data_IF_325091307496
#
_entry.id   IF_325091307496
#
_cell.length_a   1.000
_cell.length_b   1.000
_cell.length_c   1.000
_cell.angle_alpha   90.00
_cell.angle_beta   90.00
_cell.angle_gamma   90.00
#
_symmetry.space_group_name_H-M   'P 1'
#
loop_
_entity.id
_entity.type
_entity.pdbx_description
1 polymer ?
#
# COMPACT_ATOMS: atom_id res chain seq x y z
N UNK A 1 -2.11 -0.84 -5.74
CA UNK A 1 -2.34 0.15 -6.77
C UNK A 1 -1.06 1.18 -7.50
N UNK A 2 0.30 1.52 -6.48
CA UNK A 2 0.64 1.88 -7.86
C UNK A 2 1.33 1.26 -8.78
N UNK A 3 1.46 -0.10 -9.02
CA UNK A 3 1.54 -1.10 -9.96
C UNK A 3 0.66 -0.90 -11.32
N UNK A 4 -0.63 -0.66 -10.67
CA UNK A 4 -1.95 -0.60 -11.93
C UNK A 4 -1.78 0.45 -11.90
N UNK A 5 -1.19 1.62 -11.25
CA UNK A 5 -0.76 2.98 -12.33
C UNK A 5 -0.23 2.62 -13.24
N UNK A 6 1.29 2.32 -12.73
CA UNK A 6 2.14 2.16 -13.88
C UNK A 6 1.71 1.18 -14.80
N UNK A 7 1.13 -0.11 -14.69
CA UNK A 7 0.85 -1.11 -15.76
C UNK A 7 -0.08 -0.03 -16.72
N UNK A 8 -1.21 0.83 -16.61
CA UNK A 8 -2.13 1.09 -17.34
C UNK A 8 -0.87 2.36 -18.04
N UNK A 9 0.03 2.90 -17.43
CA UNK A 9 0.60 4.34 -18.26
C UNK A 9 1.19 3.66 -19.09
N UNK A 10 1.84 2.55 -19.10
CA UNK A 10 3.00 1.50 -19.64
C UNK A 10 1.77 1.43 -20.98
N UNK A 11 0.73 0.93 -20.85
CA UNK A 11 -0.34 1.00 -22.01
C UNK A 11 -0.89 2.04 -22.74
N UNK A 12 -0.13 3.01 -22.18
CA UNK A 12 -0.08 4.21 -22.92
C UNK A 12 1.04 4.67 -23.64
N UNK A 13 1.99 3.90 -23.51
CA UNK A 13 3.15 3.83 -24.00
C UNK A 13 3.98 5.53 -22.98
N UNK A 14 3.56 5.42 -21.90
CA UNK A 14 3.84 6.45 -20.90
C UNK A 14 5.37 6.17 -20.17
N UNK A 15 6.97 6.40 -20.15
CA UNK A 15 7.61 5.66 -19.04
C UNK A 15 7.95 5.84 -17.65
N UNK A 16 7.44 4.93 -17.08
CA UNK A 16 7.45 4.57 -15.59
C UNK A 16 8.94 4.27 -15.08
N UNK A 17 9.21 5.39 -14.28
CA UNK A 17 10.59 5.15 -13.41
C UNK A 17 10.29 5.36 -12.05
N UNK A 18 10.94 4.04 -11.18
CA UNK A 18 10.68 3.55 -9.67
C UNK A 18 11.42 4.81 -8.80
N UNK A 19 11.25 5.22 -7.61
CA UNK A 19 12.06 5.38 -6.50
C UNK A 19 11.36 4.75 -5.49
N UNK A 20 12.58 4.30 -4.89
CA UNK A 20 11.87 3.22 -3.73
C UNK A 20 13.38 2.90 -2.34
N UNK A 21 12.95 1.81 -1.67
CA UNK A 21 14.20 1.48 -0.51
C UNK A 21 14.65 0.12 -0.84
N UNK A 22 15.62 -0.12 -0.58
CA UNK A 22 16.16 -1.34 -0.81
C UNK A 22 15.62 -2.46 0.16
N UNK A 23 14.82 -1.96 1.40
CA UNK A 23 14.29 -2.85 2.16
C UNK A 23 12.41 -2.77 2.14
N UNK A 24 11.66 -1.86 1.44
CA UNK A 24 10.33 -2.09 1.52
C UNK A 24 9.76 -2.89 0.33
N UNK A 25 8.74 -3.41 0.34
CA UNK A 25 8.00 -4.39 -0.52
C UNK A 25 8.25 -3.75 -2.41
N UNK A 26 8.56 -2.31 -2.65
CA UNK A 26 8.73 -2.14 -3.58
C UNK A 26 10.20 -2.93 -4.34
N UNK A 27 10.95 -3.27 -3.37
CA UNK A 27 12.12 -3.61 -3.73
C UNK A 27 12.09 -5.01 -4.50
N UNK A 28 10.73 -5.92 -4.24
CA UNK A 28 10.66 -7.42 -4.71
C UNK A 28 9.50 -7.26 -5.91
N UNK A 29 8.55 -5.98 -5.61
CA UNK A 29 7.55 -6.16 -6.45
C UNK A 29 7.70 -5.26 -7.69
N UNK A 30 8.62 -4.36 -7.53
CA UNK A 30 9.04 -3.32 -8.39
C UNK A 30 9.67 -4.34 -10.06
N UNK A 31 10.83 -5.05 -9.71
CA UNK A 31 11.55 -5.45 -10.43
C UNK A 31 10.76 -6.52 -10.79
N UNK A 32 10.07 -7.66 -10.20
CA UNK A 32 9.04 -8.74 -10.40
C UNK A 32 8.15 -8.56 -11.62
N UNK A 33 7.98 -6.93 -11.66
CA UNK A 33 6.48 -6.35 -12.71
C UNK A 33 7.37 -5.82 -13.39
N UNK A 34 8.66 -5.78 -14.14
CA UNK A 34 9.58 -5.76 -15.38
C UNK A 34 9.72 -3.79 -14.69
N UNK A 35 9.61 -3.26 -14.30
CA UNK A 35 9.97 -1.72 -13.78
C UNK A 35 11.67 -1.86 -13.01
N UNK A 36 12.25 -1.17 -13.55
CA UNK A 36 13.65 -0.25 -12.95
C UNK A 36 13.21 0.45 -11.55
N UNK A 37 13.86 -0.17 -10.75
CA UNK A 37 13.89 0.44 -8.92
C UNK A 37 15.03 0.90 -8.91
N UNK A 38 14.88 2.74 -9.05
CA UNK A 38 15.88 3.64 -8.10
C UNK A 38 15.95 3.80 -6.90
N UNK A 39 17.06 2.81 -5.75
CA UNK A 39 16.93 2.61 -4.66
C UNK A 39 17.70 4.75 -3.65
N UNK A 40 17.16 4.77 -3.18
CA UNK A 40 17.38 5.29 -1.72
C UNK A 40 17.75 5.38 -0.84
N UNK A 41 19.13 5.03 -0.37
CA UNK A 41 19.88 4.69 0.80
C UNK A 41 19.37 5.14 2.33
N UNK A 42 18.11 4.91 2.96
CA UNK A 42 17.31 5.80 3.71
C UNK A 42 16.67 4.41 4.21
N UNK A 43 16.89 4.28 5.46
CA UNK A 43 16.15 3.43 6.82
C UNK A 43 14.94 4.18 6.98
N UNK A 44 13.68 3.65 7.46
CA UNK A 44 12.85 4.07 7.83
C UNK A 44 13.01 4.77 9.19
N UNK A 45 12.66 5.73 9.64
CA UNK A 45 12.69 6.84 11.03
C UNK A 45 12.03 5.33 12.10
N UNK A 46 11.19 4.90 12.60
CA UNK A 46 10.41 3.92 13.09
C UNK A 46 11.71 3.18 14.18
N UNK A 47 11.72 3.21 15.61
CA UNK A 47 12.38 2.20 16.27
C UNK A 47 13.80 2.68 16.82
N UNK A 48 14.33 3.97 16.32
CA UNK A 48 15.57 4.44 16.81
C UNK A 48 15.80 4.95 17.87
N UNK A 49 15.00 4.96 19.00
CA UNK A 49 14.99 5.79 20.22
C UNK A 49 15.32 7.29 20.19
N UNK A 50 16.09 7.61 21.40
CA UNK A 50 15.67 8.92 21.51
C UNK A 50 16.71 10.00 20.65
N UNK A 51 17.89 8.86 20.29
CA UNK A 51 19.56 9.11 19.97
C UNK A 51 19.13 9.33 18.43
N UNK A 52 18.28 8.42 17.28
CA UNK A 52 17.51 8.83 16.25
C UNK A 52 16.87 9.61 16.08
N UNK A 53 15.82 10.03 17.00
CA UNK A 53 15.42 11.25 16.27
C UNK A 53 16.28 12.50 16.51
N UNK A 54 17.39 12.91 17.43
CA UNK A 54 18.13 14.15 17.04
C UNK A 54 19.13 13.33 15.76
N UNK A 55 19.13 12.77 14.92
CA UNK A 55 20.02 12.33 13.83
C UNK A 55 18.75 12.10 12.47
N UNK A 56 17.30 11.94 13.03
CA UNK A 56 16.28 12.30 11.88
C UNK A 56 16.33 13.24 10.83
N UNK A 57 16.59 14.53 11.01
CA UNK A 57 17.20 15.65 10.25
C UNK A 57 17.65 15.65 8.91
N UNK A 58 18.79 15.37 9.49
CA UNK A 58 20.18 14.73 8.40
C UNK A 58 19.79 13.42 7.73
N UNK A 59 19.33 12.33 8.10
CA UNK A 59 19.08 11.45 7.19
C UNK A 59 17.78 11.62 6.11
N UNK A 60 16.74 12.60 6.63
CA UNK A 60 15.56 13.26 5.77
C UNK A 60 16.45 13.81 4.73
N UNK A 61 17.56 14.99 5.18
CA UNK A 61 18.13 15.59 4.19
C UNK A 61 18.62 15.10 3.27
N UNK A 62 19.81 14.02 3.49
CA UNK A 62 20.25 12.77 2.89
C UNK A 62 19.12 12.22 1.94
N UNK A 63 17.82 12.05 2.32
CA UNK A 63 17.33 11.01 1.26
C UNK A 63 16.44 12.19 0.63
N UNK A 64 16.41 13.45 0.51
CA UNK A 64 15.78 14.47 -0.23
C UNK A 64 17.19 14.88 -1.29
N UNK A 65 18.23 14.93 -0.83
CA UNK A 65 19.44 15.29 -1.90
C UNK A 65 19.71 14.04 -2.63
N UNK A 66 19.30 12.57 -1.92
CA UNK A 66 19.57 11.09 -2.93
C UNK A 66 18.30 11.43 -3.82
N UNK A 67 17.16 11.23 -3.67
CA UNK A 67 16.25 11.72 -4.59
C UNK A 67 16.10 12.76 -5.83
N UNK A 68 16.96 13.63 -5.42
CA UNK A 68 16.80 15.08 -5.79
C UNK A 68 17.90 14.57 -7.29
N UNK A 69 19.03 14.09 -6.73
CA UNK A 69 20.24 13.44 -7.69
C UNK A 69 19.15 12.30 -9.07
N UNK A 70 18.26 11.48 -8.22
CA UNK A 70 17.95 10.17 -8.95
C UNK A 70 16.38 11.18 -10.37
N UNK A 71 15.72 11.71 -9.51
CA UNK A 71 15.07 12.94 -10.37
C UNK A 71 15.92 13.68 -11.56
N UNK A 72 17.23 14.43 -10.85
CA UNK A 72 17.93 14.93 -12.30
C UNK A 72 18.24 13.91 -13.11
N UNK A 73 18.63 12.97 -12.78
CA UNK A 73 18.95 11.83 -14.11
C UNK A 73 17.95 10.94 -14.59
N UNK A 74 17.12 11.14 -13.72
CA UNK A 74 15.65 10.27 -14.46
C UNK A 74 14.94 11.43 -15.29
N UNK A 75 14.77 12.99 -15.04
CA UNK A 75 14.19 13.80 -15.84
C UNK A 75 12.65 13.78 -16.23
N UNK A 76 11.82 13.43 -15.05
CA UNK A 76 10.53 12.89 -15.04
C UNK A 76 9.80 14.16 -15.53
N UNK A 77 9.20 13.99 -16.80
CA UNK A 77 8.17 15.10 -16.53
C UNK A 77 7.39 15.89 -15.46
N UNK A 78 6.71 14.45 -15.09
CA UNK A 78 6.17 14.86 -13.18
C UNK A 78 6.37 13.49 -12.29
N UNK A 79 6.13 13.76 -11.48
CA UNK A 79 6.22 13.01 -9.81
C UNK A 79 5.08 12.56 -9.74
N UNK A 80 4.84 11.36 -9.27
CA UNK A 80 3.72 10.41 -8.32
C UNK A 80 4.15 10.40 -7.30
N UNK A 81 3.67 10.31 -5.94
CA UNK A 81 3.66 9.91 -4.69
C UNK A 81 2.83 9.50 -4.31
N UNK A 82 2.56 7.95 -3.68
CA UNK A 82 1.63 6.98 -3.23
C UNK A 82 1.37 6.90 -1.72
N UNK A 83 2.30 7.68 -1.27
CA UNK A 83 2.60 7.10 -0.09
C UNK A 83 4.07 6.71 0.47
N UNK A 84 4.32 6.12 1.63
CA UNK A 84 5.10 5.19 2.48
C UNK A 84 6.35 6.17 2.87
N UNK A 85 7.75 5.77 2.51
CA UNK A 85 8.70 6.37 3.20
C UNK A 85 9.38 7.00 1.97
N UNK A 86 9.62 6.56 0.92
CA UNK A 86 10.17 7.14 -0.33
C UNK A 86 9.48 7.90 -0.63
N UNK A 87 8.31 8.29 -0.62
CA UNK A 87 7.23 9.16 -1.36
C UNK A 87 7.36 10.92 -0.55
N UNK A 88 7.74 10.35 0.54
CA UNK A 88 8.35 11.60 1.36
C UNK A 88 9.44 12.64 0.84
N UNK A 89 10.80 12.03 0.58
CA UNK A 89 11.60 12.85 -0.14
C UNK A 89 11.76 12.48 -1.51
N UNK A 90 11.32 11.80 -2.10
CA UNK A 90 11.13 11.98 -3.63
C UNK A 90 9.82 13.52 -4.28
N UNK A 91 8.89 13.32 -3.66
CA UNK A 91 7.98 14.45 -3.30
C UNK A 91 8.00 15.77 -2.98
N UNK A 92 9.13 15.86 -1.74
CA UNK A 92 9.68 16.90 -1.39
C UNK A 92 11.01 17.80 -2.51
N UNK A 93 11.69 16.71 -2.97
CA UNK A 93 12.58 17.00 -3.86
C UNK A 93 12.38 17.14 -5.26
N UNK A 94 10.66 16.66 -5.53
CA UNK A 94 10.51 16.99 -6.71
C UNK A 94 10.27 18.38 -6.70
N UNK A 95 9.07 18.72 -5.86
CA UNK A 95 8.28 20.02 -5.59
C UNK A 95 10.04 21.18 -5.36
N UNK A 96 10.94 20.85 -4.73
CA UNK A 96 12.01 21.66 -4.87
C UNK A 96 12.50 22.14 -5.89
N UNK A 97 12.63 21.20 -6.55
CA UNK A 97 13.34 21.20 -8.41
C UNK A 97 11.97 21.64 -9.23
N UNK A 98 10.88 22.06 -9.09
CA UNK A 98 10.03 22.58 -9.83
C UNK A 98 9.38 21.71 -10.89
N UNK A 99 9.11 20.11 -10.47
CA UNK A 99 8.51 19.53 -11.19
C UNK A 99 7.23 18.99 -10.74
N UNK A 100 6.15 18.92 -11.62
CA UNK A 100 4.93 18.80 -10.90
C UNK A 100 4.73 17.25 -9.87
N UNK A 101 4.49 17.77 -9.10
CA UNK A 101 3.93 16.85 -8.13
C UNK A 101 2.54 16.26 -7.80
N UNK A 102 2.36 15.06 -8.55
CA UNK A 102 1.26 14.60 -7.96
C UNK A 102 0.95 13.76 -6.75
N UNK A 103 -0.10 13.48 -5.75
CA UNK A 103 -0.18 12.64 -4.72
C UNK A 103 -1.66 11.46 -4.55
N UNK A 104 -1.57 10.49 -4.31
CA UNK A 104 -2.77 9.46 -4.24
C UNK A 104 -2.75 9.07 -2.86
N UNK A 105 -3.90 9.44 -2.06
CA UNK A 105 -3.70 8.34 -0.47
C UNK A 105 -5.13 7.17 -1.34
N UNK A 106 -4.66 6.28 -0.52
CA UNK A 106 -5.14 5.04 -0.67
C UNK A 106 -6.34 5.07 0.42
N UNK A 107 -5.91 5.38 1.90
CA UNK A 107 -6.58 5.11 2.78
C UNK A 107 -7.68 6.31 2.92
N UNK A 108 -8.81 6.02 3.79
CA UNK A 108 -9.66 6.98 4.00
C UNK A 108 -8.99 8.56 4.74
N UNK A 109 -8.28 7.62 5.98
CA UNK A 109 -7.19 8.33 7.26
C UNK A 109 -6.13 8.45 6.47
N UNK A 110 -5.33 9.93 5.65
CA UNK A 110 -4.05 9.99 5.29
C UNK A 110 -2.79 9.97 5.92
N UNK A 111 -1.84 9.22 5.37
CA UNK A 111 -0.42 9.25 6.07
C UNK A 111 0.26 10.37 6.64
N UNK A 112 1.19 10.13 6.98
CA UNK A 112 1.67 11.79 7.62
C UNK A 112 2.40 12.27 5.84
N UNK A 113 3.22 11.09 5.77
CA UNK A 113 3.83 11.67 4.11
C UNK A 113 2.84 12.05 3.11
N UNK A 114 1.84 11.72 2.81
CA UNK A 114 0.62 12.35 2.40
C UNK A 114 -0.12 13.43 2.72
N UNK A 115 -0.30 13.54 4.09
CA UNK A 115 -0.59 15.23 4.82
C UNK A 115 0.41 16.31 4.60
N UNK A 116 1.82 15.83 4.26
CA UNK A 116 2.75 16.76 4.36
C UNK A 116 2.83 17.15 3.00
N UNK A 117 3.06 16.64 1.72
CA UNK A 117 2.77 16.89 0.80
C UNK A 117 1.54 17.28 -0.41
N UNK A 118 0.77 16.80 0.18
CA UNK A 118 -0.63 16.98 0.03
C UNK A 118 -0.87 19.42 0.27
N UNK A 119 -0.02 19.76 0.38
CA UNK A 119 0.47 21.14 0.72
C UNK A 119 1.30 21.91 -0.04
N UNK A 120 1.69 20.36 -1.00
CA UNK A 120 2.84 21.38 -1.90
C UNK A 120 2.65 20.19 -3.23
N UNK A 121 1.86 19.62 -3.42
CA UNK A 121 1.17 18.64 -4.43
C UNK A 121 0.58 19.82 -5.46
N UNK A 122 0.49 19.84 -6.29
CA UNK A 122 0.27 20.22 -8.06
C UNK A 122 -1.38 19.54 -7.58
N UNK A 123 -1.44 18.23 -7.67
CA UNK A 123 -2.94 17.62 -7.54
C UNK A 123 -2.62 16.31 -6.54
N UNK A 124 -3.91 16.63 -5.53
CA UNK A 124 -4.19 15.63 -5.01
C UNK A 124 -5.48 14.84 -5.02
N UNK A 125 -5.03 13.08 -5.16
CA UNK A 125 -6.02 12.43 -5.27
C UNK A 125 -6.45 11.56 -4.60
N UNK A 126 -7.52 10.57 -4.44
CA UNK A 126 -7.70 9.98 -3.35
C UNK A 126 -8.54 8.87 -3.68
N UNK A 127 -8.42 7.84 -2.66
CA UNK A 127 -9.23 6.38 -2.77
C UNK A 127 -10.14 6.57 -2.08
N UNK A 128 -10.80 7.36 -1.10
CA UNK A 128 -12.47 7.59 -0.60
C UNK A 128 -12.34 9.38 -0.28
N UNK A 129 -14.04 9.41 -0.19
CA UNK A 129 -14.13 10.75 -0.36
C UNK A 129 -13.62 11.06 0.99
N UNK A 130 -13.89 12.78 1.24
CA UNK A 130 -13.29 13.48 2.55
C UNK A 130 -12.00 13.30 3.51
N UNK A 131 -11.26 11.82 2.62
CA UNK A 131 -9.72 11.98 3.32
C UNK A 131 -8.90 13.03 3.63
N UNK A 132 -9.09 13.85 2.95
CA UNK A 132 -8.22 15.01 3.46
C UNK A 132 -9.41 16.21 4.00
N UNK A 133 -8.53 16.98 5.28
CA UNK A 133 -9.30 18.45 5.54
C UNK A 133 -9.53 19.45 4.11
N UNK A 134 -10.71 20.17 4.62
CA UNK A 134 -11.69 20.87 3.34
C UNK A 134 -10.48 22.00 2.93
N UNK A 135 -9.44 22.23 3.37
CA UNK A 135 -8.24 23.36 3.05
C UNK A 135 -7.15 22.65 1.88
N UNK A 136 -7.73 21.51 1.84
CA UNK A 136 -6.62 20.64 0.61
C UNK A 136 -7.94 20.14 -0.48
N UNK A 137 -7.27 20.97 -2.39
CA UNK A 137 -8.46 20.52 -2.71
C UNK A 137 -8.03 18.92 -3.42
N UNK A 138 -8.90 18.45 -2.90
CA UNK A 138 -8.79 16.81 -2.83
C UNK A 138 -9.33 15.94 -4.01
N UNK A 139 -9.38 15.45 -5.05
CA UNK A 139 -10.47 14.97 -6.16
C UNK A 139 -10.39 13.51 -5.59
N UNK A 140 -11.46 12.98 -5.39
CA UNK A 140 -12.12 11.40 -5.32
C UNK A 140 -11.84 10.81 -6.26
N UNK A 141 -11.08 10.25 -7.26
CA UNK A 141 -10.89 9.03 -8.14
C UNK A 141 -10.99 7.73 -7.79
N UNK A 142 -11.29 7.16 -6.44
CA UNK A 142 -11.26 5.63 -6.11
C UNK A 142 -9.89 5.35 -6.35
N UNK A 143 -9.38 3.43 -5.73
CA UNK A 143 -8.20 3.49 -5.84
C UNK A 143 -8.08 2.61 -7.29
N UNK A 144 -6.63 2.61 -7.15
CA UNK A 144 -6.35 2.03 -8.76
C UNK A 144 -6.46 0.73 -8.16
N UNK A 145 -7.38 -0.31 -9.11
CA UNK A 145 -6.76 -2.14 -9.05
C UNK A 145 -6.33 -2.79 -10.20
N UNK A 146 -6.13 -3.59 -9.53
CA UNK A 146 -5.30 -4.58 -10.85
C UNK A 146 -6.21 -5.07 -11.45
N UNK A 147 -5.63 -5.17 -13.07
CA UNK A 147 -6.92 -5.55 -14.41
C UNK A 147 -7.33 -6.78 -13.79
N UNK A 148 -6.51 -7.70 -13.31
CA UNK A 148 -6.70 -9.41 -12.51
C UNK A 148 -8.30 -9.17 -12.46
N UNK A 149 -8.49 -8.74 -11.40
CA UNK A 149 -9.39 -8.24 -10.36
C UNK A 149 -10.51 -7.30 -10.72
N UNK A 150 -10.73 -6.58 -11.30
CA UNK A 150 -10.82 -5.40 -12.51
C UNK A 150 -11.97 -6.39 -13.57
N UNK A 151 -11.54 -7.61 -14.46
CA UNK A 151 -11.51 -7.87 -15.54
C UNK A 151 -12.73 -8.99 -14.69
N UNK A 152 -12.70 -9.78 -13.23
CA UNK A 152 -13.81 -10.37 -12.90
C UNK A 152 -14.88 -10.44 -13.05
N UNK A 153 -16.00 -11.50 -13.71
CA UNK A 153 -17.43 -11.25 -13.55
C UNK A 153 -18.07 -10.50 -12.45
N UNK A 154 -19.05 -10.09 -12.88
CA UNK A 154 -20.16 -9.56 -11.73
C UNK A 154 -20.59 -10.38 -10.33
N UNK A 155 -20.24 -9.89 -9.13
CA UNK A 155 -20.70 -11.02 -8.37
C UNK A 155 -21.85 -12.28 -8.55
N UNK A 156 -23.07 -11.40 -9.28
CA UNK A 156 -24.09 -11.86 -9.79
C UNK A 156 -24.49 -12.84 -10.45
N UNK A 157 -22.61 -13.07 -11.71
CA UNK A 157 -22.36 -13.65 -12.49
C UNK A 157 -21.59 -15.01 -12.22
N UNK A 158 -21.45 -14.74 -10.91
CA UNK A 158 -20.19 -15.72 -10.09
C UNK A 158 -21.35 -17.00 -9.61
N UNK A 159 -22.19 -16.41 -9.13
CA UNK A 159 -22.91 -17.09 -8.09
C UNK A 159 -23.61 -18.32 -9.03
N UNK A 160 -22.69 -19.27 -8.69
CA UNK A 160 -23.15 -20.72 -8.89
C UNK A 160 -24.30 -21.51 -7.59
N UNK A 161 -25.32 -21.93 -8.22
CA UNK A 161 -26.21 -22.19 -7.32
C UNK A 161 -25.64 -23.50 -5.90
N UNK A 162 -25.07 -22.72 -5.01
CA UNK A 162 -24.01 -23.79 -4.04
C UNK A 162 -25.04 -24.07 -2.99
N UNK A 163 -25.43 -25.57 -3.37
CA UNK A 163 -25.80 -26.24 -2.51
C UNK A 163 -24.91 -26.50 -1.52
N UNK A 164 -24.99 -26.29 -0.08
CA UNK A 164 -23.99 -26.53 0.62
C UNK A 164 -23.25 -25.46 1.32
N UNK A 165 -22.13 -25.99 2.27
CA UNK A 165 -21.76 -25.10 3.49
C UNK A 165 -21.34 -23.39 2.57
N UNK A 166 -21.48 -22.79 3.33
CA UNK A 166 -21.14 -21.50 3.60
C UNK A 166 -19.39 -21.39 2.90
N UNK A 167 -19.11 -20.03 2.33
CA UNK A 167 -17.35 -20.02 1.70
C UNK A 167 -17.40 -19.04 2.50
N UNK A 168 -16.21 -18.57 3.43
CA UNK A 168 -15.84 -17.37 4.22
C UNK A 168 -14.42 -16.96 4.08
N UNK A 169 -13.99 -16.51 3.15
CA UNK A 169 -12.88 -15.56 3.12
C UNK A 169 -12.21 -15.04 4.03
N UNK A 170 -11.66 -14.55 5.40
CA UNK A 170 -11.06 -13.87 6.18
C UNK A 170 -9.95 -13.17 5.63
N UNK A 171 -9.84 -11.60 5.27
CA UNK A 171 -8.00 -11.08 4.61
C UNK A 171 -7.88 -10.46 5.60
N UNK A 172 -6.79 -10.68 6.22
CA UNK A 172 -6.06 -9.96 7.49
C UNK A 172 -4.90 -8.72 6.69
N UNK A 173 -4.68 -8.99 5.28
CA UNK A 173 -3.81 -8.30 4.77
C UNK A 173 -2.51 -8.58 4.50
N UNK A 174 -1.51 -8.34 3.72
CA UNK A 174 0.12 -8.36 3.35
C UNK A 174 0.51 -8.76 4.49
N UNK A 175 0.54 -8.41 6.10
CA UNK A 175 0.73 -8.93 7.01
C UNK A 175 0.46 -9.99 8.23
N UNK A 176 -0.87 -9.59 7.60
CA UNK A 176 -2.13 -10.48 8.58
C UNK A 176 -2.84 -9.45 9.46
N UNK A 177 -4.09 -9.94 10.27
CA UNK A 177 -4.19 -9.12 11.32
C UNK A 177 -4.76 -9.70 12.61
N UNK A 178 -3.76 -9.92 13.59
CA UNK A 178 -3.54 -10.44 15.06
C UNK A 178 -5.00 -10.62 15.48
N UNK A 179 -5.81 -9.29 15.67
CA UNK A 179 -7.47 -9.34 16.19
C UNK A 179 -7.92 -10.21 14.75
N UNK A 180 -8.13 -10.79 13.88
CA UNK A 180 -9.03 -11.67 13.10
C UNK A 180 -7.73 -12.97 13.25
N UNK A 181 -6.71 -13.41 13.55
CA UNK A 181 -6.07 -14.70 13.47
C UNK A 181 -6.44 -15.35 14.83
N UNK A 182 -6.94 -14.31 15.97
CA UNK A 182 -7.20 -14.89 16.94
C UNK A 182 -8.69 -15.06 17.69
N UNK A 183 -9.68 -13.89 16.84
CA UNK A 183 -10.87 -14.14 17.39
C UNK A 183 -12.05 -14.61 16.29
N UNK A 184 -11.29 -15.23 14.94
CA UNK A 184 -12.18 -15.88 13.71
C UNK A 184 -12.07 -17.25 14.32
N UNK A 185 -11.40 -17.77 14.55
CA UNK A 185 -11.26 -19.17 15.28
C UNK A 185 -12.52 -19.56 16.82
N UNK A 186 -12.34 -18.67 17.62
CA UNK A 186 -13.36 -18.63 18.33
C UNK A 186 -14.89 -17.88 18.42
N UNK A 187 -14.95 -17.62 17.52
CA UNK A 187 -16.29 -17.16 16.81
C UNK A 187 -17.01 -18.17 16.32
N UNK A 188 -15.77 -19.15 15.57
CA UNK A 188 -16.05 -19.93 14.62
C UNK A 188 -16.30 -21.48 15.52
N UNK A 189 -15.93 -21.13 16.66
CA UNK A 189 -16.10 -22.30 17.63
C UNK A 189 -17.89 -22.53 18.16
N UNK A 190 -18.49 -21.29 17.96
CA UNK A 190 -19.92 -20.68 19.01
C UNK A 190 -20.82 -21.46 17.74
N UNK A 191 -20.24 -21.66 16.05
CA UNK A 191 -21.44 -22.23 15.18
C UNK A 191 -21.43 -23.31 15.70
N UNK A 192 -22.39 -24.12 15.73
CA UNK A 192 -22.63 -26.02 15.21
C UNK A 192 -21.77 -26.46 14.23
N UNK A 193 -21.17 -27.90 14.06
CA UNK A 193 -20.54 -28.24 12.86
C UNK A 193 -21.43 -28.36 11.56
N UNK A 194 -21.92 -28.59 11.40
CA UNK A 194 -22.86 -28.57 10.73
C UNK A 194 -23.26 -27.19 9.66
N UNK A 195 -23.44 -26.33 10.54
CA UNK A 195 -23.59 -24.71 9.85
C UNK A 195 -22.35 -24.19 9.97
N UNK A 196 -21.12 -25.17 10.14
CA UNK A 196 -20.13 -24.13 10.04
C UNK A 196 -19.45 -23.96 8.81
N UNK A 197 -19.02 -22.24 8.27
CA UNK A 197 -18.64 -22.23 7.41
C UNK A 197 -17.13 -22.53 6.76
N UNK A 198 -17.22 -23.58 5.54
CA UNK A 198 -15.28 -23.85 4.69
C UNK A 198 -15.11 -22.40 4.88
N UNK A 199 -13.56 -22.07 5.37
CA UNK A 199 -12.70 -20.90 5.44
C UNK A 199 -11.55 -21.09 5.46
N UNK A 200 -11.26 -20.56 4.23
CA UNK A 200 -10.00 -19.91 4.11
C UNK A 200 -9.75 -18.15 4.41
N UNK A 201 -8.45 -18.22 5.09
CA UNK A 201 -8.07 -17.25 6.27
C UNK A 201 -6.59 -16.71 5.78
N UNK A 202 -6.43 -15.64 5.32
CA UNK A 202 -5.14 -14.58 5.11
C UNK A 202 -4.75 -14.26 6.28
N UNK A 203 -3.87 -14.77 6.88
CA UNK A 203 -3.38 -14.67 8.64
C UNK A 203 -1.92 -13.94 8.04
N UNK A 204 -1.53 -14.13 7.56
CA UNK A 204 0.11 -13.55 6.73
C UNK A 204 0.80 -14.03 7.33
N UNK A 205 2.24 -14.46 6.83
CA UNK A 205 3.05 -15.21 6.45
C UNK A 205 3.84 -16.04 7.79
N UNK A 206 4.13 -14.53 8.81
CA UNK A 206 4.95 -14.16 10.23
C UNK A 206 3.97 -15.01 10.75
N UNK A 207 2.71 -15.10 11.03
CA UNK A 207 1.91 -15.97 11.28
C UNK A 207 0.70 -16.68 11.44
N UNK A 208 1.40 -17.01 10.35
CA UNK A 208 0.85 -18.73 9.96
C UNK A 208 0.19 -20.32 11.08
N UNK A 209 1.73 -20.13 11.92
CA UNK A 209 1.42 -21.10 12.57
C UNK A 209 1.12 -21.09 14.28
N UNK A 210 1.08 -19.32 14.30
CA UNK A 210 0.17 -19.00 15.54
C UNK A 210 -1.83 -19.55 14.76
N UNK A 211 -1.87 -18.89 14.04
CA UNK A 211 -3.27 -19.21 13.36
C UNK A 211 -4.05 -20.23 13.28
N UNK A 212 -3.20 -21.15 12.88
CA UNK A 212 -3.58 -22.64 12.65
C UNK A 212 -3.24 -23.29 14.39
N UNK A 213 -2.51 -22.73 14.90
CA UNK A 213 -2.85 -23.13 16.55
C UNK A 213 -4.13 -22.78 17.00
N UNK A 214 -4.31 -21.49 16.71
CA UNK A 214 -5.83 -20.67 17.49
C UNK A 214 -7.40 -21.40 17.39
N UNK A 215 -7.37 -21.71 15.78
CA UNK A 215 -8.00 -22.71 14.66
C UNK A 215 -8.19 -24.29 15.86
N UNK A 216 -6.85 -24.86 16.08
CA UNK A 216 -7.27 -26.24 16.44
C UNK A 216 -7.21 -25.95 18.22
N UNK A 217 -6.66 -25.30 18.99
CA UNK A 217 -7.40 -24.79 20.51
C UNK A 217 -8.85 -24.60 20.59
N UNK A 218 -9.67 -23.82 19.30
CA UNK A 218 -11.04 -23.61 19.62
C UNK A 218 -11.49 -24.96 18.75
N UNK A 219 -11.35 -25.70 18.23
CA UNK A 219 -11.57 -27.34 17.48
C UNK A 219 -12.76 -27.23 16.03
N UNK A 220 -11.61 -25.92 15.76
CA UNK A 220 -12.27 -25.70 14.52
C UNK A 220 -11.58 -26.16 12.88
#
# INVERSE_FOLDING_TARGET
PALAVAEELRLRDVEVSWIGTAHGIEAKLVPAAGYLLSEIKVKGLRGNGVLGWLIAPFKVVKAVLEAGSLIRQLKPDVVMGLGGFASGPGGFAAWLMGKPLIIHEQNAIPGLTNRLLAKLADKVLTGFPDSFDKKIDAEWVGNPVRKTIEDLPMPHLRQTEKSGRLNLLVLGGSLGARSLNTFVPQALAKISADHRPEVIHQCGSKHSDDCRRSYKDAGV
#
